data_IF_905246754764
#
_entry.id   IF_905246754764
#
_cell.length_a   1.000
_cell.length_b   1.000
_cell.length_c   1.000
_cell.angle_alpha   90.00
_cell.angle_beta   90.00
_cell.angle_gamma   90.00
#
_symmetry.space_group_name_H-M   'P 1'
#
loop_
_entity.id
_entity.type
_entity.pdbx_description
1 polymer ?
#
# COMPACT_ATOMS: atom_id res chain seq x y z
N UNK A 1 0.85 -3.92 -7.85
CA UNK A 1 -0.35 -4.30 -6.59
C UNK A 1 0.45 -4.43 -5.21
N UNK A 2 -0.13 -4.11 -4.25
CA UNK A 2 0.44 -3.91 -3.29
C UNK A 2 0.94 -4.96 -2.40
N UNK A 3 2.33 -4.65 -1.68
CA UNK A 3 2.67 -5.65 -0.90
C UNK A 3 2.22 -5.65 0.63
N UNK A 4 1.42 -4.90 0.63
CA UNK A 4 0.82 -4.80 1.73
C UNK A 4 -0.54 -5.58 2.24
N UNK A 5 -0.18 -6.80 3.28
CA UNK A 5 -1.44 -7.25 3.07
C UNK A 5 -1.83 -7.97 4.46
N UNK A 6 -2.62 -7.27 4.41
CA UNK A 6 -2.94 -8.11 6.30
C UNK A 6 -4.25 -8.80 6.38
N UNK A 7 -4.33 -9.56 6.42
CA UNK A 7 -4.97 -11.21 6.63
C UNK A 7 -4.99 -11.45 8.47
N UNK A 8 -5.11 -10.01 9.13
CA UNK A 8 -6.13 -10.66 10.23
C UNK A 8 -7.37 -10.62 10.62
N UNK A 9 -8.03 -9.38 9.00
CA UNK A 9 -9.49 -9.85 9.36
C UNK A 9 -9.85 -10.62 8.40
N UNK A 10 -9.70 -11.65 8.24
CA UNK A 10 -9.80 -12.56 7.48
C UNK A 10 -11.32 -12.92 7.52
N UNK A 11 -12.28 -12.94 6.68
CA UNK A 11 -13.74 -13.30 6.98
C UNK A 11 -14.09 -14.37 5.59
N UNK A 12 -13.48 -14.84 5.54
CA UNK A 12 -13.62 -16.66 4.64
C UNK A 12 -14.51 -17.30 5.35
N UNK A 13 -15.49 -17.94 5.06
CA UNK A 13 -16.56 -19.01 5.67
C UNK A 13 -15.64 -20.26 5.35
N UNK A 14 -15.18 -20.63 3.91
CA UNK A 14 -15.30 -22.24 3.95
C UNK A 14 -13.66 -22.38 2.84
N UNK A 15 -13.34 -21.22 2.17
CA UNK A 15 -12.47 -21.07 1.10
C UNK A 15 -10.68 -21.14 1.18
N UNK A 16 -10.62 -20.65 2.43
CA UNK A 16 -9.24 -20.85 3.20
C UNK A 16 -8.56 -20.10 2.17
N UNK A 17 -8.95 -19.30 1.37
CA UNK A 17 -8.56 -18.24 0.76
C UNK A 17 -6.92 -17.56 0.70
N UNK A 18 -6.63 -17.01 1.99
CA UNK A 18 -5.71 -16.15 2.84
C UNK A 18 -4.29 -17.36 2.88
N UNK A 19 -4.63 -18.70 2.61
CA UNK A 19 -3.56 -19.60 2.36
C UNK A 19 -3.37 -20.05 1.07
N UNK A 20 -3.88 -19.28 0.34
CA UNK A 20 -3.35 -19.56 -1.41
C UNK A 20 -2.04 -18.81 -1.56
N UNK A 21 -1.59 -19.41 -2.50
CA UNK A 21 -0.11 -18.67 -2.63
C UNK A 21 -0.29 -17.29 -3.43
N UNK A 22 0.13 -16.16 -3.40
CA UNK A 22 0.38 -15.35 -4.16
C UNK A 22 1.27 -15.85 -5.57
N UNK A 23 0.58 -14.95 -6.71
CA UNK A 23 1.40 -14.60 -7.76
C UNK A 23 2.11 -13.50 -8.25
N UNK A 24 3.46 -13.75 -8.36
CA UNK A 24 4.23 -12.41 -8.79
C UNK A 24 4.70 -12.94 -10.37
N UNK A 25 4.45 -11.93 -11.52
CA UNK A 25 4.68 -11.87 -12.45
C UNK A 25 5.70 -10.91 -12.63
N UNK A 26 6.92 -11.80 -13.21
CA UNK A 26 7.84 -10.81 -13.58
C UNK A 26 7.95 -11.21 -15.36
N UNK A 27 8.02 -9.78 -16.20
CA UNK A 27 8.43 -9.77 -17.57
C UNK A 27 9.88 -10.06 -17.65
N UNK A 28 9.87 -10.83 -18.85
CA UNK A 28 11.19 -10.77 -19.24
C UNK A 28 11.63 -10.35 -20.93
N UNK A 29 10.86 -9.77 -20.93
CA UNK A 29 10.57 -8.81 -22.45
C UNK A 29 10.38 -7.38 -22.27
N UNK A 30 10.53 -6.61 -23.19
CA UNK A 30 9.85 -5.13 -22.46
C UNK A 30 8.25 -5.25 -23.34
N UNK A 31 7.51 -4.97 -22.41
CA UNK A 31 5.84 -5.19 -22.50
C UNK A 31 5.36 -3.87 -23.29
N UNK A 32 6.67 -2.66 -23.83
CA UNK A 32 5.69 -1.51 -23.81
C UNK A 32 5.46 -0.63 -22.28
N UNK A 33 4.74 0.99 -22.95
CA UNK A 33 3.69 0.94 -22.19
C UNK A 33 2.74 0.59 -21.56
N UNK A 34 1.94 1.12 -20.36
CA UNK A 34 0.87 0.42 -19.85
C UNK A 34 0.52 0.33 -18.50
N UNK A 35 -0.45 -0.36 -18.35
CA UNK A 35 -0.64 -0.55 -16.95
C UNK A 35 -1.33 -1.95 -16.18
N UNK A 36 -0.88 -2.29 -15.13
CA UNK A 36 -1.98 -3.53 -14.42
C UNK A 36 -3.31 -3.34 -14.37
N UNK A 37 -3.50 -3.61 -15.08
CA UNK A 37 -5.26 -3.47 -14.86
C UNK A 37 -5.98 -4.46 -13.43
N UNK A 38 -6.57 -4.32 -12.87
CA UNK A 38 -7.10 -5.05 -11.77
C UNK A 38 -9.16 -4.63 -11.75
N UNK A 39 -9.19 -6.02 -12.24
CA UNK A 39 -11.10 -5.80 -12.48
C UNK A 39 -11.11 -7.01 -11.18
N UNK A 40 -12.61 -6.63 -10.78
CA UNK A 40 -13.28 -7.35 -9.41
C UNK A 40 -14.73 -7.01 -10.34
N UNK A 41 -15.65 -8.20 -9.99
CA UNK A 41 -16.78 -8.53 -10.45
C UNK A 41 -17.40 -8.98 -9.05
N UNK A 42 -18.76 -8.13 -9.46
CA UNK A 42 -19.70 -8.32 -8.23
C UNK A 42 -20.11 -9.76 -8.32
N UNK A 43 -20.15 -10.13 -7.01
CA UNK A 43 -20.66 -11.75 -7.45
C UNK A 43 -21.46 -12.16 -6.02
N UNK A 44 -22.58 -13.08 -5.57
CA UNK A 44 -23.03 -13.70 -4.69
C UNK A 44 -22.34 -14.88 -4.13
N UNK A 45 -21.43 -15.21 -4.50
CA UNK A 45 -20.59 -16.66 -4.69
C UNK A 45 -19.03 -16.44 -3.97
N UNK A 46 -18.90 -17.22 -3.50
CA UNK A 46 -17.10 -17.04 -2.84
C UNK A 46 -16.34 -18.10 -3.54
N UNK A 47 -17.41 -19.09 -4.35
CA UNK A 47 -16.54 -19.88 -5.11
C UNK A 47 -16.44 -19.59 -6.59
N UNK A 48 -16.89 -18.28 -7.35
CA UNK A 48 -16.40 -17.46 -8.75
C UNK A 48 -15.50 -16.83 -8.64
N UNK A 49 -14.28 -17.32 -9.34
CA UNK A 49 -13.53 -16.69 -9.66
C UNK A 49 -13.48 -14.90 -10.48
N UNK A 50 -13.66 -14.14 -9.44
CA UNK A 50 -14.10 -12.92 -9.92
C UNK A 50 -13.08 -11.60 -9.89
N UNK A 51 -12.31 -12.05 -9.58
CA UNK A 51 -10.51 -10.90 -9.58
C UNK A 51 -9.49 -11.62 -10.72
N UNK A 52 -9.21 -10.22 -11.73
CA UNK A 52 -8.85 -10.89 -12.69
C UNK A 52 -7.49 -9.72 -13.05
N UNK A 53 -5.84 -9.55 -13.05
CA UNK A 53 -5.15 -8.92 -12.84
C UNK A 53 -5.02 -9.28 -15.00
N UNK A 54 -4.90 -7.60 -15.21
CA UNK A 54 -4.08 -8.05 -16.49
C UNK A 54 -3.01 -6.68 -17.31
N UNK A 55 -2.63 -6.81 -18.10
CA UNK A 55 -1.71 -5.95 -18.71
C UNK A 55 -2.58 -5.10 -20.10
N UNK A 56 -2.17 -3.61 -19.52
CA UNK A 56 -3.03 -3.21 -20.52
C UNK A 56 -2.31 -1.91 -21.20
N UNK A 57 -1.98 -2.60 -22.44
CA UNK A 57 -1.16 -1.49 -23.04
C UNK A 57 -1.69 -0.44 -23.55
N UNK A 58 -0.99 0.83 -23.28
CA UNK A 58 -1.28 2.57 -23.43
C UNK A 58 -1.85 2.56 -25.05
N UNK A 59 -0.84 1.29 -25.84
CA UNK A 59 -1.38 1.99 -27.58
C UNK A 59 -2.86 0.82 -27.56
N UNK A 60 -3.80 1.72 -28.13
CA UNK A 60 -4.92 0.07 -28.76
C UNK A 60 -4.60 -0.67 -29.82
N UNK A 61 -4.82 -1.46 -29.22
CA UNK A 61 -4.74 -3.11 -30.23
C UNK A 61 -5.84 -3.55 -31.39
N UNK A 62 -5.11 -3.32 -32.54
CA UNK A 62 -5.69 -3.53 -33.18
C UNK A 62 -6.04 -4.72 -34.65
N UNK A 63 -7.09 -5.43 -35.01
CA UNK A 63 -6.90 -6.46 -35.96
C UNK A 63 -5.62 -6.45 -36.85
N UNK A 64 -4.67 -7.36 -36.53
CA UNK A 64 -3.75 -7.89 -37.07
C UNK A 64 -2.49 -7.44 -36.21
N UNK A 65 -2.47 -6.79 -35.57
CA UNK A 65 -1.33 -6.35 -34.14
C UNK A 65 -0.44 -7.97 -33.90
N UNK A 66 0.54 -8.01 -33.41
CA UNK A 66 1.25 -8.67 -32.58
C UNK A 66 1.67 -8.65 -31.60
N UNK A 67 1.40 -9.60 -30.10
CA UNK A 67 2.09 -8.87 -29.00
C UNK A 67 3.00 -9.90 -28.68
N UNK A 68 4.52 -9.66 -28.32
CA UNK A 68 4.95 -10.59 -27.11
C UNK A 68 5.33 -10.80 -26.25
N UNK A 69 4.47 -11.64 -25.12
CA UNK A 69 4.43 -11.39 -23.87
C UNK A 69 5.51 -12.02 -23.50
N UNK A 70 7.06 -12.54 -23.14
CA UNK A 70 7.73 -13.52 -22.19
C UNK A 70 7.49 -13.26 -20.94
N UNK A 71 7.01 -14.05 -19.81
CA UNK A 71 7.39 -13.79 -18.69
C UNK A 71 7.59 -14.99 -17.45
N UNK A 72 8.24 -14.39 -16.26
CA UNK A 72 8.26 -15.95 -15.33
C UNK A 72 7.06 -15.69 -14.45
N UNK A 73 6.10 -16.69 -13.68
CA UNK A 73 5.80 -16.89 -12.66
C UNK A 73 6.35 -17.20 -11.07
N UNK A 74 5.84 -16.78 -10.52
CA UNK A 74 6.59 -17.22 -9.25
C UNK A 74 5.24 -17.36 -8.16
N UNK A 75 4.72 -18.55 -7.70
CA UNK A 75 3.78 -18.92 -6.48
C UNK A 75 4.48 -19.08 -5.35
N UNK A 76 4.46 -17.84 -4.56
CA UNK A 76 5.00 -17.86 -3.45
C UNK A 76 3.96 -16.39 -2.45
N UNK A 77 4.39 -17.25 -1.20
CA UNK A 77 3.85 -16.55 0.31
C UNK A 77 4.70 -14.60 -0.03
N UNK A 78 5.76 -14.75 -0.48
CA UNK A 78 6.41 -13.62 -0.57
C UNK A 78 7.02 -13.27 -1.60
N UNK A 79 7.45 -12.01 -2.48
CA UNK A 79 8.06 -11.37 -3.39
C UNK A 79 9.00 -12.65 -3.78
N UNK A 80 9.22 -12.60 -5.18
CA UNK A 80 10.95 -13.65 -5.22
C UNK A 80 12.44 -12.57 -5.31
N UNK A 81 11.90 -11.17 -5.19
CA UNK A 81 13.04 -9.68 -5.15
C UNK A 81 12.78 -9.21 -4.14
N UNK A 82 13.61 -9.22 -2.81
CA UNK A 82 13.18 -8.33 -1.30
C UNK A 82 13.47 -6.87 -2.75
N UNK A 83 13.03 -5.75 -2.02
CA UNK A 83 13.61 -3.92 -2.58
C UNK A 83 14.53 -3.95 -1.87
N UNK A 84 15.95 -3.38 -2.06
CA UNK A 84 16.51 -2.99 -0.84
C UNK A 84 16.19 -1.81 -0.10
N UNK A 85 15.06 -1.01 -0.60
CA UNK A 85 14.26 -0.19 0.21
C UNK A 85 13.80 -0.42 1.37
N UNK A 86 13.25 0.78 2.16
CA UNK A 86 12.58 0.48 3.38
C UNK A 86 11.13 0.01 2.70
N UNK A 87 10.19 -0.99 3.02
CA UNK A 87 8.94 -0.93 3.18
C UNK A 87 7.83 -1.07 4.39
N UNK A 88 6.63 -1.02 3.56
CA UNK A 88 5.47 -0.80 4.73
C UNK A 88 5.12 -1.62 4.76
N UNK A 89 5.20 -1.37 6.71
CA UNK A 89 5.01 -2.78 7.16
C UNK A 89 3.65 -2.84 7.53
N UNK A 90 2.83 -1.37 7.91
CA UNK A 90 1.51 -1.12 8.41
C UNK A 90 0.91 0.07 8.40
N UNK A 91 -0.35 0.60 7.58
CA UNK A 91 -0.91 1.86 7.75
C UNK A 91 -2.22 1.87 7.92
N UNK A 92 -2.33 2.46 9.01
CA UNK A 92 -3.16 2.96 9.81
C UNK A 92 -3.78 4.18 9.64
N UNK A 93 -4.92 4.61 9.92
CA UNK A 93 -5.43 5.84 9.84
C UNK A 93 -6.88 6.23 11.16
N UNK A 94 -6.60 6.99 11.34
CA UNK A 94 -8.08 7.46 12.46
C UNK A 94 -8.52 8.76 12.36
N UNK A 95 -8.78 9.46 13.52
CA UNK A 95 -9.53 10.61 13.47
C UNK A 95 -7.95 11.85 13.96
N UNK A 96 -7.67 12.52 13.13
CA UNK A 96 -6.86 14.02 12.95
C UNK A 96 -7.04 15.01 13.82
N UNK A 97 -6.29 16.15 14.11
CA UNK A 97 -6.54 17.57 14.76
C UNK A 97 -6.59 17.76 15.78
N UNK A 98 -6.42 16.89 16.71
CA UNK A 98 -6.28 16.74 17.67
C UNK A 98 -5.32 17.76 18.69
N UNK A 99 -4.99 18.37 19.74
CA UNK A 99 -3.49 18.80 19.88
C UNK A 99 -2.62 17.34 20.93
N UNK A 100 -1.78 17.89 21.20
CA UNK A 100 -1.08 16.89 21.85
C UNK A 100 -1.01 17.12 23.23
N UNK A 101 -1.44 15.73 23.64
CA UNK A 101 -1.53 15.36 25.58
C UNK A 101 -3.54 14.88 24.86
N UNK A 102 -4.29 15.19 24.39
CA UNK A 102 -5.68 15.00 24.21
C UNK A 102 -6.33 14.06 24.82
N UNK A 103 -7.21 14.30 25.93
CA UNK A 103 -7.73 12.94 26.69
C UNK A 103 -9.56 12.19 25.88
N UNK A 104 -9.56 11.59 25.83
CA UNK A 104 -10.65 11.01 25.54
C UNK A 104 -12.18 11.97 26.31
N UNK A 105 -12.72 12.54 25.82
CA UNK A 105 -13.80 13.26 26.48
C UNK A 105 -13.88 14.45 26.35
N UNK A 106 -12.70 15.48 25.97
CA UNK A 106 -11.90 16.83 25.99
C UNK A 106 -12.19 17.07 24.60
N UNK A 107 -12.26 18.40 24.03
CA UNK A 107 -12.95 19.21 23.37
C UNK A 107 -12.43 18.25 22.29
N UNK A 108 -13.15 18.19 21.04
CA UNK A 108 -12.77 17.90 19.60
C UNK A 108 -12.42 19.17 19.07
N UNK A 109 -11.35 18.71 18.06
CA UNK A 109 -10.76 19.33 16.72
C UNK A 109 -11.97 20.26 16.18
N UNK A 110 -12.08 21.62 15.76
CA UNK A 110 -12.93 22.57 15.60
C UNK A 110 -13.24 22.20 14.02
N UNK A 111 -11.42 21.77 13.13
CA UNK A 111 -11.29 21.26 11.90
C UNK A 111 -11.19 19.55 11.91
N UNK A 112 -11.89 19.43 10.74
CA UNK A 112 -11.76 17.62 10.33
C UNK A 112 -10.64 17.39 10.23
N UNK A 113 -9.45 16.54 10.41
CA UNK A 113 -8.27 15.86 9.47
C UNK A 113 -8.32 14.39 10.01
N UNK A 114 -8.09 14.01 8.95
CA UNK A 114 -7.34 12.36 9.07
C UNK A 114 -5.87 11.99 9.19
N UNK A 115 -6.03 11.69 10.13
CA UNK A 115 -4.42 11.14 11.17
C UNK A 115 -4.19 9.94 10.11
N UNK A 116 -2.61 10.20 10.08
CA UNK A 116 -1.95 8.70 9.27
C UNK A 116 -1.15 8.27 10.02
N UNK A 117 -0.80 6.99 10.21
CA UNK A 117 0.30 6.38 10.89
C UNK A 117 0.99 5.53 10.25
N UNK A 118 1.77 5.44 9.32
CA UNK A 118 2.82 4.70 8.25
C UNK A 118 3.94 3.93 9.26
N UNK A 119 3.83 2.77 8.70
CA UNK A 119 5.09 2.34 9.34
C UNK A 119 6.30 1.66 8.74
N UNK A 120 7.41 1.63 8.68
CA UNK A 120 8.29 1.14 7.40
C UNK A 120 9.55 0.32 8.51
N UNK A 121 9.71 -0.54 7.49
CA UNK A 121 10.82 -1.24 7.90
C UNK A 121 11.83 -1.73 7.07
N UNK A 122 13.09 -1.94 7.40
CA UNK A 122 14.06 -2.48 6.44
C UNK A 122 14.54 -1.20 6.16
N UNK A 123 15.43 -1.71 4.71
CA UNK A 123 16.40 -0.68 4.20
C UNK A 123 17.31 -0.54 4.94
N UNK A 124 17.87 0.82 4.41
CA UNK A 124 19.02 1.38 5.52
C UNK A 124 18.41 2.19 6.17
N UNK A 125 16.93 2.13 6.54
CA UNK A 125 16.54 3.02 7.89
C UNK A 125 16.82 3.03 9.36
N UNK A 126 18.00 1.97 9.52
CA UNK A 126 18.57 1.91 10.88
C UNK A 126 20.02 2.33 10.62
N UNK A 127 20.55 2.32 9.33
CA UNK A 127 21.68 3.07 9.27
C UNK A 127 21.57 4.37 8.86
N UNK A 128 20.67 5.24 8.64
CA UNK A 128 19.88 6.44 8.23
C UNK A 128 19.57 7.40 9.39
N UNK A 129 19.18 6.39 10.13
CA UNK A 129 18.60 7.14 11.94
C UNK A 129 19.56 8.13 12.80
N UNK A 130 21.05 7.52 12.90
CA UNK A 130 21.36 8.65 13.11
C UNK A 130 22.38 10.15 12.60
N UNK A 131 22.06 9.83 11.13
CA UNK A 131 21.94 10.90 10.19
C UNK A 131 21.15 11.90 10.45
N UNK A 132 19.93 11.85 10.68
CA UNK A 132 18.45 12.32 11.00
C UNK A 132 17.55 11.44 9.43
N UNK A 133 16.17 10.96 10.21
CA UNK A 133 15.49 10.78 8.89
C UNK A 133 14.62 11.54 8.45
N UNK A 134 14.12 12.77 7.34
CA UNK A 134 13.06 13.65 6.98
C UNK A 134 12.18 12.22 5.93
N UNK A 135 10.80 12.90 6.38
CA UNK A 135 9.78 12.36 5.78
C UNK A 135 9.48 13.32 4.59
N UNK A 136 9.20 13.01 3.28
CA UNK A 136 8.98 13.52 2.55
C UNK A 136 7.43 13.03 1.47
N UNK A 137 6.36 13.83 2.27
CA UNK A 137 5.09 13.42 1.82
C UNK A 137 4.77 14.46 0.65
N UNK A 138 3.65 13.81 -0.37
CA UNK A 138 3.56 14.31 -1.45
C UNK A 138 1.75 13.88 -1.72
N UNK A 139 1.34 14.97 -1.62
CA UNK A 139 -0.63 14.63 -1.72
C UNK A 139 -0.85 15.24 -3.20
N UNK A 140 -1.95 14.50 -3.41
CA UNK A 140 -2.98 14.97 -4.24
C UNK A 140 -3.63 16.32 -3.91
N UNK A 141 -3.73 16.28 -2.96
CA UNK A 141 -4.95 17.73 -2.66
C UNK A 141 -4.72 17.74 -0.97
N UNK A 142 -5.08 18.86 -0.13
CA UNK A 142 -4.73 19.12 0.94
C UNK A 142 -3.53 19.12 1.44
N UNK A 143 -3.36 19.42 3.06
CA UNK A 143 -1.97 19.51 3.50
C UNK A 143 -2.08 18.55 4.94
N UNK A 144 -0.66 17.73 4.94
CA UNK A 144 -0.17 17.39 5.77
C UNK A 144 0.26 18.36 7.12
N UNK A 145 -0.25 18.16 7.99
CA UNK A 145 0.40 19.31 9.10
C UNK A 145 0.94 17.97 10.33
N UNK A 146 1.56 17.99 11.50
CA UNK A 146 1.80 17.69 12.56
C UNK A 146 2.77 16.21 12.26
N UNK A 147 3.60 16.63 11.27
CA UNK A 147 4.72 15.59 11.05
C UNK A 147 5.63 14.68 12.07
N UNK A 148 5.45 14.03 12.19
CA UNK A 148 6.58 13.19 13.03
C UNK A 148 7.14 11.90 12.46
N UNK A 149 8.40 11.80 12.94
CA UNK A 149 8.89 10.52 12.61
C UNK A 149 9.28 9.71 14.50
N UNK A 150 8.76 8.44 14.28
CA UNK A 150 9.25 7.68 15.72
C UNK A 150 9.53 6.21 15.54
N UNK A 151 10.52 6.13 16.49
CA UNK A 151 11.50 5.27 16.44
C UNK A 151 10.41 3.73 17.00
N UNK A 152 10.08 2.86 16.59
CA UNK A 152 9.41 1.94 17.18
C UNK A 152 9.56 0.42 17.06
N UNK A 153 10.24 -0.05 18.69
CA UNK A 153 11.18 -0.69 19.21
C UNK A 153 10.20 -2.40 18.79
N UNK A 154 9.07 -2.56 18.68
CA UNK A 154 8.52 -3.75 18.80
C UNK A 154 8.84 -4.49 17.09
N UNK A 155 9.30 -3.68 16.14
CA UNK A 155 9.27 -4.02 14.61
C UNK A 155 10.55 -3.67 14.16
N UNK A 156 11.38 -3.25 15.10
CA UNK A 156 13.14 -2.11 14.68
C UNK A 156 12.73 -1.56 13.52
N UNK A 157 11.43 -0.55 13.79
CA UNK A 157 11.42 0.38 12.45
C UNK A 157 10.75 1.77 13.06
N UNK A 158 10.49 2.40 11.80
CA UNK A 158 9.85 3.79 11.58
C UNK A 158 8.64 4.04 11.55
N UNK A 159 8.32 4.80 11.94
CA UNK A 159 6.56 5.39 11.92
C UNK A 159 6.33 6.97 12.02
N UNK A 160 5.91 7.33 10.45
CA UNK A 160 5.29 8.75 10.09
C UNK A 160 4.06 9.01 10.62
N UNK A 161 3.73 9.72 11.43
CA UNK A 161 2.74 10.04 11.63
C UNK A 161 2.40 11.83 11.39
N UNK A 162 1.15 12.05 10.98
CA UNK A 162 0.95 13.29 10.33
C UNK A 162 -0.44 12.93 9.96
N UNK A 163 -1.14 14.74 10.48
CA UNK A 163 -2.46 15.10 9.83
C UNK A 163 -2.78 15.53 8.78
N UNK A 164 -3.69 14.76 7.82
CA UNK A 164 -4.35 15.63 6.16
C UNK A 164 -5.55 16.30 6.67
N UNK A 165 -5.56 17.17 6.82
CA UNK A 165 -6.54 18.55 6.28
C UNK A 165 -6.99 18.59 4.92
N UNK A 166 -7.94 18.35 4.60
CA UNK A 166 -8.83 18.18 2.96
C UNK A 166 -8.35 20.23 3.13
N UNK A 167 -8.35 20.25 1.55
CA UNK A 167 -8.58 22.05 1.10
C UNK A 167 -10.18 21.60 1.11
N UNK A 168 -11.02 22.59 1.55
CA UNK A 168 -12.24 22.81 1.16
C UNK A 168 -12.48 23.62 -0.43
N UNK A 169 -13.29 22.96 -1.18
CA UNK A 169 -13.51 22.99 -2.12
C UNK A 169 -15.01 23.56 -2.17
#
# INVERSE_FOLDING_TARGET
ISLDRDFSHYQDVMGWYNKRPSLWVEPRNDWGKGAVGLMEIPTTGETLDNVVCFWQPEKAVKAGDELDFKYRLYWSAMPPVRSPLANVYATRTGMGGFPEGWAPGENYPKVWARRFAIDFVGGDLKAAAPKGIEPVITLSSGEAKQVEILYVEPFDGYRILFDWYPTSD
#
